data_IF_591842009854
#
_entry.id   IF_591842009854
#
_cell.length_a   1.000
_cell.length_b   1.000
_cell.length_c   1.000
_cell.angle_alpha   90.00
_cell.angle_beta   90.00
_cell.angle_gamma   90.00
#
_symmetry.space_group_name_H-M   'P 1'
#
loop_
_entity.id
_entity.type
_entity.pdbx_description
1 polymer ?
#
# COMPACT_ATOMS: atom_id res chain seq x y z
N UNK A 1 3.18 -12.24 6.22
CA UNK A 1 2.19 -12.16 6.68
C UNK A 1 1.52 -13.15 5.96
N UNK A 2 0.80 -14.22 6.38
CA UNK A 2 0.37 -14.93 5.92
C UNK A 2 -0.94 -14.54 5.25
N UNK A 3 -1.23 -13.72 5.31
CA UNK A 3 -2.20 -13.79 4.52
C UNK A 3 -3.52 -13.68 4.83
N UNK A 4 -3.17 -13.07 5.18
CA UNK A 4 -4.30 -12.89 5.76
C UNK A 4 -5.37 -13.77 5.65
N UNK A 5 -5.93 -13.98 4.43
CA UNK A 5 -7.29 -14.19 4.93
C UNK A 5 -7.45 -15.44 3.82
N UNK A 6 -8.80 -16.50 3.78
CA UNK A 6 -8.82 -17.30 2.94
C UNK A 6 -9.33 -17.28 1.94
N UNK A 7 -10.15 -15.69 1.74
CA UNK A 7 -10.74 -14.70 0.52
C UNK A 7 -9.48 -14.64 -0.09
N UNK A 8 -8.83 -13.43 0.17
CA UNK A 8 -7.77 -13.73 0.09
C UNK A 8 -6.82 -14.69 -1.37
N UNK A 9 -6.70 -15.57 -0.19
CA UNK A 9 -5.63 -16.41 -1.42
C UNK A 9 -6.53 -17.38 -2.17
N UNK A 10 -7.75 -17.67 -2.22
CA UNK A 10 -8.90 -17.89 -3.28
C UNK A 10 -8.85 -17.35 -4.05
N UNK A 11 -8.47 -16.09 -4.30
CA UNK A 11 -9.07 -14.54 -5.36
C UNK A 11 -7.67 -14.45 -5.77
N UNK A 12 -6.61 -14.73 -5.26
CA UNK A 12 -5.25 -14.04 -5.33
C UNK A 12 -5.10 -14.70 -6.70
N UNK A 13 -4.80 -12.90 -7.76
CA UNK A 13 -4.13 -13.42 -9.15
C UNK A 13 -2.72 -13.45 -9.20
N UNK A 14 -1.88 -14.03 -9.38
CA UNK A 14 -0.23 -13.83 -9.11
C UNK A 14 0.22 -13.05 -10.38
N UNK A 15 -0.67 -12.89 -11.34
CA UNK A 15 -0.04 -11.95 -12.54
C UNK A 15 -0.55 -10.69 -12.68
N UNK A 16 -1.53 -10.46 -11.15
CA UNK A 16 -1.92 -8.82 -11.06
C UNK A 16 -1.75 -8.75 -9.29
N UNK A 17 -1.85 -9.43 -8.86
CA UNK A 17 -1.68 -9.55 -7.07
C UNK A 17 -0.22 -10.01 -6.47
N UNK A 18 0.26 -9.15 -5.61
CA UNK A 18 1.15 -9.98 -4.85
C UNK A 18 1.11 -9.12 -3.57
N UNK A 19 2.19 -9.90 -2.55
CA UNK A 19 2.31 -9.38 -1.46
C UNK A 19 3.63 -9.45 -1.25
N UNK A 20 4.47 -8.60 -0.98
CA UNK A 20 5.65 -8.14 -0.03
C UNK A 20 6.14 -8.78 1.10
N UNK A 21 7.04 -9.57 1.63
CA UNK A 21 7.04 -9.99 3.37
C UNK A 21 8.37 -8.73 3.28
N UNK A 22 9.13 -8.04 4.43
CA UNK A 22 10.33 -8.07 4.46
C UNK A 22 10.93 -8.34 6.09
N UNK A 23 12.23 -9.05 5.94
CA UNK A 23 12.40 -9.77 6.76
C UNK A 23 14.20 -9.22 7.47
N UNK A 24 14.59 -9.23 8.64
CA UNK A 24 15.55 -9.08 9.31
C UNK A 24 15.73 -9.86 10.13
N UNK A 25 17.05 -10.61 9.69
CA UNK A 25 17.96 -11.42 10.73
C UNK A 25 16.54 -12.38 11.26
N UNK A 26 15.76 -13.04 9.69
CA UNK A 26 14.90 -14.02 10.48
C UNK A 26 13.53 -13.54 10.63
N UNK A 27 13.88 -12.56 10.90
CA UNK A 27 12.14 -11.71 11.88
C UNK A 27 11.77 -11.24 10.48
N UNK A 28 9.83 -11.20 10.13
CA UNK A 28 9.29 -10.96 9.57
C UNK A 28 9.32 -9.40 10.23
N UNK A 29 9.31 -8.35 9.32
CA UNK A 29 9.29 -6.56 10.38
C UNK A 29 8.55 -6.25 9.16
N UNK A 30 8.08 -6.58 7.88
CA UNK A 30 6.96 -5.58 7.72
C UNK A 30 6.03 -6.31 6.48
N UNK A 31 5.83 -5.85 5.60
CA UNK A 31 4.69 -6.51 4.69
C UNK A 31 3.64 -5.22 3.93
N UNK A 32 3.33 -5.67 2.12
CA UNK A 32 2.51 -4.58 2.10
C UNK A 32 1.72 -6.34 0.85
N UNK A 33 0.61 -5.58 0.47
CA UNK A 33 0.14 -6.20 -0.31
C UNK A 33 -0.41 -4.92 -1.54
N UNK A 34 -0.52 -5.56 -2.73
CA UNK A 34 -1.07 -5.31 -4.10
C UNK A 34 -2.40 -5.55 -4.27
N UNK A 35 -3.72 -5.29 -4.26
CA UNK A 35 -4.89 -6.47 -4.66
C UNK A 35 -5.07 -5.58 -6.09
N UNK A 36 -5.84 -6.35 -7.07
CA UNK A 36 -6.39 -5.71 -8.17
C UNK A 36 -8.02 -4.99 -7.74
N UNK A 37 -8.26 -3.79 -8.01
CA UNK A 37 -9.50 -3.08 -7.79
C UNK A 37 -10.36 -2.83 -9.29
N UNK A 38 -9.16 -3.20 -10.44
CA UNK A 38 -9.66 -3.08 -11.52
C UNK A 38 -9.10 -3.42 -12.51
N UNK A 39 -9.26 -3.12 -13.97
CA UNK A 39 -8.60 -3.60 -15.08
C UNK A 39 -6.80 -2.73 -14.74
N UNK A 40 -7.21 -1.24 -14.87
CA UNK A 40 -6.42 0.02 -14.34
C UNK A 40 -6.40 0.01 -13.11
N UNK A 41 -6.41 -0.05 -12.22
CA UNK A 41 -6.49 0.65 -10.90
C UNK A 41 -6.14 -0.89 -9.86
N UNK A 42 -4.77 -0.69 -9.42
CA UNK A 42 -4.56 -1.54 -8.40
C UNK A 42 -4.99 -0.51 -7.25
N UNK A 43 -5.05 -1.52 -6.04
CA UNK A 43 -5.06 -1.36 -4.47
C UNK A 43 -3.67 -1.63 -3.61
N UNK A 44 -3.14 -0.63 -3.34
CA UNK A 44 -2.38 -0.75 -2.00
C UNK A 44 -2.97 -1.10 -0.58
N UNK A 45 -2.85 -2.32 0.08
CA UNK A 45 -3.32 -2.72 1.22
C UNK A 45 -2.32 -2.99 2.07
N UNK A 46 -2.45 -2.90 3.70
CA UNK A 46 -2.01 -3.82 4.34
C UNK A 46 -0.34 -3.09 5.05
N UNK A 47 -0.23 -2.20 4.74
CA UNK A 47 1.08 -1.85 4.69
C UNK A 47 1.52 -1.97 6.30
N UNK A 48 2.26 -2.90 6.88
CA UNK A 48 2.84 -2.50 8.13
C UNK A 48 3.94 -2.77 8.29
N UNK A 49 4.53 -2.38 9.38
CA UNK A 49 6.20 -2.38 9.32
C UNK A 49 6.29 -2.27 11.18
N UNK A 50 7.19 -3.06 11.31
CA UNK A 50 7.46 -2.67 12.69
C UNK A 50 8.07 -1.50 13.14
N UNK A 51 7.75 -1.02 14.32
CA UNK A 51 8.14 0.01 14.84
C UNK A 51 9.21 -0.09 14.99
N UNK A 52 10.07 -0.93 15.85
CA UNK A 52 11.34 -1.32 15.96
C UNK A 52 12.21 -0.84 14.92
N UNK A 53 12.06 -1.01 13.72
CA UNK A 53 12.55 -1.15 12.47
C UNK A 53 12.29 -0.24 11.71
N UNK A 54 12.04 1.33 12.20
CA UNK A 54 11.74 2.19 11.72
C UNK A 54 12.83 3.05 11.94
N UNK A 55 12.86 3.65 10.18
CA UNK A 55 14.24 4.33 10.36
C UNK A 55 14.86 4.07 9.05
N UNK A 56 15.06 2.25 9.03
CA UNK A 56 15.68 1.74 8.17
C UNK A 56 15.28 1.63 6.06
N UNK A 57 14.03 2.16 6.19
CA UNK A 57 13.88 2.10 4.86
C UNK A 57 12.37 1.19 4.33
N UNK A 58 12.28 0.46 5.16
CA UNK A 58 11.64 -0.79 5.13
C UNK A 58 10.23 -0.75 4.50
N UNK A 59 9.48 0.50 5.29
CA UNK A 59 7.93 0.82 4.63
C UNK A 59 8.08 1.23 3.50
N UNK A 60 9.17 2.14 3.40
CA UNK A 60 9.64 3.00 1.21
C UNK A 60 10.03 1.75 0.62
N UNK A 61 11.05 0.55 1.20
CA UNK A 61 11.15 -0.16 -0.25
C UNK A 61 10.00 -1.11 -0.58
N UNK A 62 8.90 -1.03 0.43
CA UNK A 62 7.86 -2.37 0.51
C UNK A 62 6.76 -1.60 -0.60
N UNK A 63 6.76 -0.30 -0.89
CA UNK A 63 5.67 0.53 -1.56
C UNK A 63 6.22 0.64 -2.62
N UNK A 64 8.16 0.68 -2.60
CA UNK A 64 8.65 0.87 -4.26
C UNK A 64 8.13 -0.52 -5.04
N UNK A 65 8.47 -1.49 -3.84
CA UNK A 65 8.45 -2.88 -5.18
C UNK A 65 6.74 -3.42 -5.59
N UNK A 66 6.37 -2.89 -4.68
CA UNK A 66 4.40 -3.16 -5.31
C UNK A 66 4.63 -1.99 -6.23
N UNK A 67 5.16 -0.56 -6.26
CA UNK A 67 4.83 0.39 -7.76
C UNK A 67 5.42 -0.30 -8.80
N UNK A 68 6.76 -1.09 -8.67
CA UNK A 68 7.34 -1.34 -9.87
C UNK A 68 6.48 -2.47 -9.99
N UNK A 69 5.85 -3.87 -8.96
CA UNK A 69 5.29 -4.69 -9.42
C UNK A 69 3.92 -4.18 -10.39
N UNK A 70 3.05 -3.04 -9.86
CA UNK A 70 2.28 -2.58 -10.50
C UNK A 70 2.33 -1.98 -12.31
N UNK A 71 3.43 -1.47 -12.09
CA UNK A 71 3.57 -0.87 -13.53
C UNK A 71 3.91 -2.21 -14.37
N UNK A 72 4.53 -2.90 -14.09
CA UNK A 72 5.13 -4.26 -14.53
C UNK A 72 3.81 -5.05 -15.23
N UNK A 73 2.75 -5.42 -14.07
CA UNK A 73 1.01 -5.67 -14.42
C UNK A 73 0.27 -5.53 -14.69
N UNK A 74 0.82 -3.78 -15.75
CA UNK A 74 0.04 -3.24 -16.30
C UNK A 74 -1.05 -1.97 -15.84
N UNK A 75 -1.23 -2.02 -14.84
CA UNK A 75 -2.12 -1.25 -14.13
C UNK A 75 -1.46 0.48 -14.28
N UNK A 76 -2.66 1.25 -14.32
CA UNK A 76 -2.63 2.61 -15.01
C UNK A 76 -2.48 3.79 -13.60
N UNK A 77 -2.85 3.04 -12.26
CA UNK A 77 -2.97 4.19 -11.41
C UNK A 77 -2.81 2.59 -9.74
N UNK A 78 -2.47 3.25 -8.83
CA UNK A 78 -2.45 2.17 -7.64
C UNK A 78 -3.30 3.24 -6.37
N UNK A 79 -4.52 2.95 -5.93
CA UNK A 79 -5.00 3.57 -4.72
C UNK A 79 -5.18 3.19 -3.69
N UNK A 80 -5.15 4.11 -2.22
CA UNK A 80 -5.02 3.37 -1.14
C UNK A 80 -6.21 4.38 -0.41
N UNK A 81 -5.81 3.76 0.68
CA UNK A 81 -6.53 4.45 1.93
C UNK A 81 -5.79 4.27 3.27
N UNK A 82 -6.37 5.40 3.64
CA UNK A 82 -5.61 5.90 5.23
C UNK A 82 -5.93 6.59 5.78
N UNK A 83 -5.53 6.76 7.11
CA UNK A 83 -6.12 7.24 8.37
C UNK A 83 -5.20 8.74 8.32
N UNK A 84 -6.01 10.59 8.26
CA UNK A 84 -4.78 11.30 8.57
C UNK A 84 -4.02 11.07 10.11
N UNK A 85 -3.93 10.44 11.35
CA UNK A 85 -2.86 10.31 11.90
C UNK A 85 -1.45 9.53 11.65
N UNK A 86 -1.76 8.62 10.55
CA UNK A 86 -0.85 7.51 9.90
C UNK A 86 0.36 8.43 9.86
N UNK A 87 1.20 9.22 10.48
CA UNK A 87 1.76 10.37 10.10
C UNK A 87 2.83 9.14 9.06
N UNK A 88 3.72 8.68 9.81
CA UNK A 88 4.57 7.81 8.95
C UNK A 88 4.29 6.77 7.86
N UNK A 89 3.14 6.67 7.94
CA UNK A 89 2.95 5.59 6.19
C UNK A 89 2.29 6.69 5.34
N UNK A 90 1.72 7.77 5.40
CA UNK A 90 1.57 9.07 4.92
C UNK A 90 2.72 9.90 4.51
N UNK A 91 3.52 9.72 5.18
CA UNK A 91 5.04 10.18 4.97
C UNK A 91 5.83 9.28 3.85
N UNK A 92 5.85 7.92 4.07
CA UNK A 92 6.23 7.00 2.85
C UNK A 92 5.28 7.40 1.31
N UNK A 93 4.13 7.07 2.09
CA UNK A 93 3.14 7.51 0.53
C UNK A 93 3.59 8.55 -0.59
N UNK A 94 3.90 9.92 0.44
CA UNK A 94 4.50 11.21 -0.35
C UNK A 94 5.97 11.04 -1.26
N UNK A 95 6.62 10.39 -0.38
CA UNK A 95 8.13 10.08 -0.61
C UNK A 95 7.89 9.49 -2.05
N UNK A 96 7.09 8.31 -2.18
CA UNK A 96 7.11 7.89 -3.37
C UNK A 96 6.00 8.28 -4.29
N UNK A 97 5.72 9.41 -3.89
CA UNK A 97 4.93 10.57 -5.33
C UNK A 97 3.37 9.85 -5.27
N UNK A 98 2.58 9.65 -4.26
CA UNK A 98 1.31 9.60 -4.07
C UNK A 98 0.94 11.04 -3.41
N UNK A 99 -0.79 11.21 -4.03
CA UNK A 99 -0.98 12.35 -3.73
C UNK A 99 -2.93 12.07 -2.93
N UNK A 100 -2.81 13.03 -2.10
CA UNK A 100 -3.89 12.79 -0.98
C UNK A 100 -4.95 13.47 -2.11
N UNK A 101 -5.94 12.39 -2.73
CA UNK A 101 -7.36 13.11 -3.67
C UNK A 101 -8.10 13.30 -2.97
N UNK A 102 -8.94 12.89 -1.98
CA UNK A 102 -9.43 12.86 -0.88
C UNK A 102 -9.82 12.72 0.67
N UNK A 103 -10.60 13.48 1.08
CA UNK A 103 -10.17 13.46 2.63
C UNK A 103 -11.91 13.75 3.06
N UNK A 104 -12.16 12.62 3.71
CA UNK A 104 -13.40 12.58 4.86
C UNK A 104 -13.64 12.32 5.99
N UNK A 105 -14.10 13.46 6.67
CA UNK A 105 -14.10 12.89 8.13
C UNK A 105 -15.50 12.06 8.20
N UNK A 106 -14.78 10.87 9.37
CA UNK A 106 -15.60 10.19 9.76
C UNK A 106 -15.93 9.67 11.43
N UNK A 107 -16.84 9.42 12.05
CA UNK A 107 -16.74 8.81 13.38
C UNK A 107 -16.59 7.70 13.64
N UNK A 108 -15.91 6.97 14.45
CA UNK A 108 -15.64 5.76 14.56
C UNK A 108 -15.48 5.58 16.31
N UNK A 109 -16.22 5.17 16.79
CA UNK A 109 -16.13 4.45 18.38
C UNK A 109 -16.40 5.75 19.40
N UNK A 110 -16.66 7.30 19.07
CA UNK A 110 -16.90 8.34 19.42
C UNK A 110 -16.27 9.37 19.03
N UNK A 111 -14.82 8.62 17.96
CA UNK A 111 -13.76 9.72 17.96
C UNK A 111 -14.07 9.69 16.63
N UNK A 112 -13.75 11.04 16.18
CA UNK A 112 -13.82 11.78 15.01
C UNK A 112 -11.95 11.37 14.01
N UNK A 113 -12.49 10.84 12.53
CA UNK A 113 -10.97 10.30 12.23
C UNK A 113 -10.96 10.99 11.17
N UNK A 114 -10.01 11.28 10.47
CA UNK A 114 -9.91 11.52 8.51
C UNK A 114 -9.47 10.93 7.90
N UNK A 115 -10.18 10.37 6.90
CA UNK A 115 -10.22 8.98 6.21
C UNK A 115 -9.52 9.59 5.10
N UNK A 116 -8.45 8.83 4.20
CA UNK A 116 -8.02 9.62 3.04
C UNK A 116 -7.89 8.65 2.38
N UNK A 117 -8.19 9.53 0.56
CA UNK A 117 -7.65 8.17 -0.26
C UNK A 117 -6.81 9.08 -1.09
N UNK A 118 -5.10 8.29 -1.46
CA UNK A 118 -4.30 8.48 -2.25
C UNK A 118 -4.23 7.68 -2.91
N UNK A 119 -3.62 8.26 -4.17
CA UNK A 119 -3.65 7.98 -5.56
C UNK A 119 -2.13 8.22 -6.30
N UNK A 120 -1.40 7.14 -6.86
CA UNK A 120 -0.06 7.51 -7.74
C UNK A 120 -0.19 6.83 -9.26
N UNK A 121 -0.59 8.31 -10.37
CA UNK A 121 -0.44 7.74 -11.48
C UNK A 121 0.80 7.05 -12.13
N UNK A 122 0.69 5.81 -12.62
CA UNK A 122 1.68 5.06 -13.11
C UNK A 122 1.76 5.16 -14.65
N UNK A 123 1.10 6.16 -15.49
CA UNK A 123 1.08 5.99 -16.53
C UNK A 123 2.66 6.78 -16.92
N UNK A 124 3.17 7.29 -17.66
CA UNK A 124 3.93 7.94 -17.71
C UNK A 124 4.46 7.88 -18.54
N UNK A 125 4.59 7.96 -19.35
CA UNK A 125 5.32 7.76 -19.79
C UNK A 125 5.48 7.53 -20.66
N UNK A 126 5.22 8.08 -21.54
CA UNK A 126 5.40 7.82 -21.98
C UNK A 126 5.17 8.18 -22.39
N UNK A 127 5.49 8.97 -22.81
CA UNK A 127 5.71 8.91 -22.86
C UNK A 127 6.20 8.96 -23.42
#
# INVERSE_FOLDING_TARGET
>A
MRATTADFLERFDPLRERCWIAEVDGDTVGSVCLVKKSAAVAKLRLLIVEPRTRGLGIGRRLVEESIRFARQAGYRTITLWTHSQLTAARRIYRQCGFKCVQRRAVRSFGKRLIDETWELALTTEEA
#
